data_IF_722674187103
#
_entry.id   IF_722674187103
#
_cell.length_a   1.000
_cell.length_b   1.000
_cell.length_c   1.000
_cell.angle_alpha   90.00
_cell.angle_beta   90.00
_cell.angle_gamma   90.00
#
_symmetry.space_group_name_H-M   'P 1'
#
loop_
_entity.id
_entity.type
_entity.pdbx_description
1 polymer ?
#
# COMPACT_ATOMS: atom_id res chain seq x y z
N UNK A 1 11.30 14.13 8.40
CA UNK A 1 11.73 12.51 8.64
C UNK A 1 11.72 12.18 6.90
N UNK A 2 10.80 12.12 5.81
CA UNK A 2 10.67 11.20 4.85
C UNK A 2 11.67 12.36 3.57
N UNK A 3 11.81 13.22 3.81
CA UNK A 3 13.19 14.22 3.06
C UNK A 3 13.92 13.37 3.39
N UNK A 4 14.47 13.70 4.85
CA UNK A 4 16.04 12.93 5.11
C UNK A 4 16.00 11.28 4.56
N UNK A 5 14.81 10.56 4.96
CA UNK A 5 14.63 8.75 3.87
C UNK A 5 15.08 9.37 2.77
N UNK A 6 14.60 10.06 1.47
CA UNK A 6 14.87 10.24 0.21
C UNK A 6 16.19 11.32 0.32
N UNK A 7 17.19 11.75 1.15
CA UNK A 7 18.40 11.68 0.65
C UNK A 7 19.59 10.62 1.03
N UNK A 8 19.10 9.60 2.19
CA UNK A 8 20.04 9.16 2.54
C UNK A 8 19.93 7.71 1.95
N UNK A 9 18.30 7.02 2.06
CA UNK A 9 18.13 5.96 2.39
C UNK A 9 17.84 5.16 0.65
N UNK A 10 18.26 4.25 0.46
CA UNK A 10 17.75 3.38 -1.23
C UNK A 10 16.51 2.33 -0.91
N UNK A 11 16.46 2.31 0.40
CA UNK A 11 14.82 1.96 0.59
C UNK A 11 13.86 2.68 0.82
N UNK A 12 12.98 3.68 0.93
CA UNK A 12 11.65 4.40 1.75
C UNK A 12 10.67 3.48 2.13
N UNK A 13 10.41 2.67 3.17
CA UNK A 13 8.73 2.73 3.39
C UNK A 13 7.75 3.43 3.67
N UNK A 14 6.47 3.69 2.85
CA UNK A 14 4.92 4.36 2.94
C UNK A 14 4.53 4.01 3.71
N UNK A 15 4.74 4.22 5.06
CA UNK A 15 4.05 3.54 6.64
C UNK A 15 2.90 4.44 6.59
N UNK A 16 1.64 4.18 7.28
CA UNK A 16 0.59 5.05 7.28
C UNK A 16 0.63 6.45 8.36
N UNK A 17 -0.59 7.08 8.61
CA UNK A 17 -0.53 8.38 8.84
C UNK A 17 0.38 8.16 9.96
N UNK A 18 1.32 9.51 10.50
CA UNK A 18 1.93 9.67 11.41
C UNK A 18 2.60 10.90 11.71
N UNK A 19 2.47 11.61 12.60
CA UNK A 19 1.95 10.76 14.08
C UNK A 19 0.94 9.84 13.82
N UNK A 20 0.46 9.07 15.00
CA UNK A 20 -0.29 8.77 14.79
C UNK A 20 -1.63 9.35 15.17
N UNK A 21 -2.72 9.15 14.53
CA UNK A 21 -4.02 10.23 14.39
C UNK A 21 -4.52 10.04 16.50
N UNK A 22 -4.19 10.74 17.37
CA UNK A 22 -4.94 10.57 18.74
C UNK A 22 -6.40 10.37 18.90
N UNK A 23 -6.81 10.53 18.05
CA UNK A 23 -7.93 10.87 17.73
C UNK A 23 -8.64 9.15 17.15
N UNK A 24 -7.70 8.07 16.88
CA UNK A 24 -8.02 6.62 16.16
C UNK A 24 -8.40 6.50 17.62
N UNK A 25 -9.17 5.12 17.49
CA UNK A 25 -9.80 4.58 18.91
C UNK A 25 -8.43 3.24 19.09
N UNK A 26 -8.34 2.78 20.07
CA UNK A 26 -7.28 2.20 20.78
C UNK A 26 -7.44 0.39 19.74
N UNK A 27 -6.51 0.10 18.92
CA UNK A 27 -6.43 -1.17 18.07
C UNK A 27 -6.94 -1.17 16.38
N UNK A 28 -7.21 0.47 16.44
CA UNK A 28 -7.15 1.04 15.13
C UNK A 28 -5.65 1.41 14.16
N UNK A 29 -5.94 0.44 13.04
CA UNK A 29 -4.76 0.63 12.28
C UNK A 29 -5.02 1.49 11.34
N UNK A 30 -4.47 2.97 11.22
CA UNK A 30 -4.41 3.73 10.00
C UNK A 30 -3.88 3.19 8.55
N UNK A 31 -4.97 3.31 7.75
CA UNK A 31 -5.12 2.59 6.16
C UNK A 31 -4.19 4.56 5.65
N UNK A 32 -3.61 4.02 4.53
CA UNK A 32 -2.76 5.26 3.51
C UNK A 32 -4.07 5.65 2.89
N UNK A 33 -4.12 6.79 2.51
CA UNK A 33 -5.24 7.41 1.59
C UNK A 33 -4.60 7.43 0.19
N UNK A 34 -4.71 7.43 -0.58
CA UNK A 34 -3.90 8.00 -2.18
C UNK A 34 -3.40 8.94 -1.75
N UNK A 35 -4.10 10.22 -1.83
CA UNK A 35 -3.63 11.95 -1.44
C UNK A 35 -2.32 11.80 -0.35
N UNK A 36 -2.05 11.01 0.65
CA UNK A 36 -1.50 10.80 1.74
C UNK A 36 -0.37 9.98 1.06
N UNK A 37 -0.16 9.45 0.21
CA UNK A 37 0.36 8.17 -0.63
C UNK A 37 1.11 9.61 -1.22
N UNK A 38 0.88 10.42 -1.86
CA UNK A 38 0.95 11.46 -3.16
C UNK A 38 2.00 12.59 -2.12
N UNK A 39 1.69 12.69 -1.21
CA UNK A 39 2.35 13.84 -0.52
C UNK A 39 3.50 13.36 0.26
N UNK A 40 3.39 11.91 0.60
CA UNK A 40 4.59 11.45 1.04
C UNK A 40 5.75 10.97 -0.08
N UNK A 41 5.29 10.67 -0.97
CA UNK A 41 6.18 10.19 -2.25
C UNK A 41 6.49 11.97 -3.01
N UNK A 42 6.23 12.78 -3.16
CA UNK A 42 6.39 14.22 -2.86
C UNK A 42 7.64 14.56 -2.17
N UNK A 43 7.50 14.00 -0.59
CA UNK A 43 8.50 14.96 0.18
C UNK A 43 9.44 13.60 -0.18
N UNK A 44 9.41 12.28 -0.73
CA UNK A 44 10.53 11.48 -0.68
C UNK A 44 11.28 11.75 -1.98
N UNK A 45 11.07 12.44 -2.84
CA UNK A 45 11.24 13.14 -4.53
C UNK A 45 12.07 14.48 -3.43
N UNK A 46 11.33 14.88 -2.92
CA UNK A 46 12.03 16.57 -2.73
C UNK A 46 13.22 16.11 -1.93
N UNK A 47 13.43 15.40 -1.18
CA UNK A 47 15.08 14.80 -0.55
C UNK A 47 15.93 14.08 -1.44
N UNK A 48 15.24 13.39 -2.57
CA UNK A 48 16.36 12.32 -3.09
C UNK A 48 16.64 13.38 -3.91
N UNK A 49 16.13 14.35 -4.67
CA UNK A 49 16.52 15.54 -5.91
C UNK A 49 16.73 14.22 -7.39
N UNK A 50 17.84 14.18 -7.86
CA UNK A 50 18.53 13.70 -8.95
C UNK A 50 18.01 11.97 -8.69
N UNK A 51 18.67 11.43 -7.74
CA UNK A 51 18.84 9.99 -6.98
C UNK A 51 17.07 9.83 -6.85
N UNK A 52 16.18 10.40 -7.41
CA UNK A 52 14.74 10.01 -6.69
C UNK A 52 14.62 8.06 -7.46
N UNK A 53 15.21 8.15 -8.54
CA UNK A 53 14.84 7.08 -9.65
C UNK A 53 15.63 5.86 -9.52
N UNK A 54 16.49 5.82 -8.28
CA UNK A 54 17.21 4.80 -7.46
C UNK A 54 16.66 4.71 -6.54
N UNK A 55 15.81 4.84 -5.15
CA UNK A 55 14.76 4.57 -4.43
C UNK A 55 13.64 3.70 -4.81
N UNK A 56 14.12 2.52 -4.02
CA UNK A 56 12.55 1.75 -4.06
C UNK A 56 12.03 2.00 -3.02
N UNK A 57 10.44 2.45 -3.26
CA UNK A 57 9.66 2.75 -2.73
C UNK A 57 8.88 1.45 -2.00
N UNK A 58 8.55 1.16 -0.89
CA UNK A 58 7.71 -0.01 0.06
C UNK A 58 6.78 0.58 0.58
N UNK A 59 5.61 -0.71 0.67
CA UNK A 59 4.50 -0.29 1.08
C UNK A 59 4.16 -1.73 1.61
N UNK A 60 3.76 -1.95 3.14
CA UNK A 60 3.03 -3.21 3.69
C UNK A 60 1.81 -2.76 3.35
N UNK A 61 1.39 -4.44 2.19
CA UNK A 61 -0.07 -4.71 1.95
C UNK A 61 -0.66 -5.58 2.52
N UNK A 62 -1.88 -4.75 3.23
CA UNK A 62 -3.30 -6.21 3.78
C UNK A 62 -4.02 -6.62 2.09
N UNK A 63 -4.03 -8.23 2.31
CA UNK A 63 -4.26 -8.73 0.98
C UNK A 63 -5.19 -9.70 1.71
N UNK A 64 -6.92 -9.53 1.00
CA UNK A 64 -7.50 -10.73 0.73
C UNK A 64 -7.79 -10.93 -0.19
N UNK A 65 -7.27 -12.64 -0.77
CA UNK A 65 -7.89 -12.95 -1.85
C UNK A 65 -9.57 -13.54 -1.94
N UNK A 66 -10.36 -13.03 -2.44
CA UNK A 66 -11.46 -13.26 -2.37
C UNK A 66 -12.12 -12.85 -3.77
N UNK A 67 -13.65 -13.73 -3.74
CA UNK A 67 -14.77 -13.20 -5.03
C UNK A 67 -15.45 -12.26 -4.73
N UNK A 68 -15.40 -11.73 -3.64
CA UNK A 68 -15.68 -10.84 -3.08
C UNK A 68 -15.22 -9.74 -2.43
N UNK A 69 -14.74 -7.95 -2.90
CA UNK A 69 -13.66 -6.96 -2.80
C UNK A 69 -14.54 -6.65 -1.68
N UNK A 70 -16.04 -6.23 -1.89
CA UNK A 70 -17.08 -5.63 -1.15
C UNK A 70 -17.11 -5.91 0.13
N UNK A 71 -17.58 -7.38 0.72
CA UNK A 71 -17.81 -8.13 2.08
C UNK A 71 -15.92 -7.74 2.77
N UNK A 72 -14.59 -8.07 1.94
CA UNK A 72 -13.61 -8.01 2.72
C UNK A 72 -13.40 -6.52 3.08
N UNK A 73 -13.75 -5.47 2.32
CA UNK A 73 -13.61 -4.04 2.51
C UNK A 73 -14.56 -3.80 4.08
N UNK A 74 -15.61 -4.45 4.02
CA UNK A 74 -16.52 -4.40 5.29
C UNK A 74 -16.39 -5.54 6.04
N UNK A 75 -15.53 -6.63 5.92
CA UNK A 75 -14.50 -7.03 7.31
C UNK A 75 -13.48 -6.26 7.94
N UNK A 76 -12.93 -5.45 7.16
CA UNK A 76 -11.91 -4.74 7.36
C UNK A 76 -11.96 -3.68 8.32
N UNK A 77 -13.25 -2.82 8.12
CA UNK A 77 -13.82 -1.76 8.68
C UNK A 77 -13.62 -2.49 10.62
N UNK A 78 -13.89 -3.49 10.51
CA UNK A 78 -13.89 -3.89 12.72
C UNK A 78 -11.61 -3.26 12.31
N UNK A 79 -11.26 -2.81 11.87
CA UNK A 79 -9.91 -2.17 12.31
C UNK A 79 -9.86 -0.80 12.10
N UNK A 80 -10.53 -0.97 10.94
CA UNK A 80 -9.82 0.25 9.92
C UNK A 80 -12.00 1.26 10.37
N UNK A 81 -12.63 1.33 11.16
CA UNK A 81 -14.02 1.51 11.86
C UNK A 81 -14.34 3.28 11.27
N UNK A 82 -13.23 3.98 11.31
CA UNK A 82 -13.28 5.19 10.65
C UNK A 82 -13.15 5.62 9.41
N UNK A 83 -13.00 4.92 8.49
CA UNK A 83 -13.10 4.65 6.88
C UNK A 83 -14.28 3.72 6.27
N UNK A 84 -15.08 4.47 5.71
CA UNK A 84 -15.69 3.79 4.25
C UNK A 84 -15.72 2.79 3.84
N UNK A 85 -15.96 2.18 3.08
CA UNK A 85 -16.01 0.82 2.26
C UNK A 85 -15.17 1.37 0.90
N UNK A 86 -15.69 2.48 0.60
CA UNK A 86 -14.83 2.93 -0.52
C UNK A 86 -13.39 3.66 -0.15
N UNK A 87 -13.07 4.42 0.60
CA UNK A 87 -12.04 4.89 1.64
C UNK A 87 -11.05 3.59 1.96
N UNK A 88 -11.34 2.63 1.98
CA UNK A 88 -10.43 1.52 2.16
C UNK A 88 -10.24 0.68 0.77
N UNK A 89 -11.11 0.28 -0.16
CA UNK A 89 -10.75 0.17 -1.58
C UNK A 89 -9.66 0.98 -2.28
N UNK A 90 -9.68 2.20 -1.87
CA UNK A 90 -8.91 2.73 -2.53
C UNK A 90 -7.88 3.40 -1.80
N UNK A 91 -7.49 2.14 -0.72
CA UNK A 91 -5.94 2.37 -0.15
C UNK A 91 -4.88 1.56 -0.88
N UNK A 92 -4.03 2.27 -1.00
CA UNK A 92 -2.92 1.39 -2.14
C UNK A 92 -2.50 0.58 -1.16
N UNK A 93 -2.57 0.62 0.03
CA UNK A 93 -2.42 -0.49 1.76
C UNK A 93 -3.54 -1.42 1.31
N UNK A 94 -4.32 -1.60 0.43
CA UNK A 94 -5.39 -2.86 1.03
C UNK A 94 -5.72 -3.72 -0.81
N UNK A 95 -5.33 -4.47 -0.50
CA UNK A 95 -5.94 -5.50 -1.93
C UNK A 95 -6.58 -6.60 -1.35
N UNK A 96 -7.82 -6.28 -2.11
CA UNK A 96 -8.74 -7.53 -2.21
C UNK A 96 -9.25 -7.68 -4.09
N UNK A 97 -9.88 -8.90 -3.96
CA UNK A 97 -9.75 -9.70 -5.31
C UNK A 97 -9.81 -10.69 -5.73
N UNK A 98 -9.99 -11.42 -6.67
CA UNK A 98 -8.93 -12.86 -7.44
C UNK A 98 -7.53 -12.02 -7.62
N UNK A 99 -6.64 -13.39 -7.73
CA UNK A 99 -5.25 -13.79 -7.83
C UNK A 99 -5.02 -12.44 -9.15
N UNK A 100 -5.89 -12.36 -10.28
CA UNK A 100 -5.45 -11.56 -11.63
C UNK A 100 -6.12 -9.87 -11.11
N UNK A 101 -7.12 -9.67 -10.21
CA UNK A 101 -7.47 -8.83 -9.67
C UNK A 101 -6.60 -8.21 -8.76
N UNK A 102 -5.95 -8.63 -7.82
CA UNK A 102 -5.13 -8.14 -6.96
C UNK A 102 -3.81 -7.55 -7.77
N UNK A 103 -2.96 -8.80 -8.65
CA UNK A 103 -2.26 -8.80 -9.75
C UNK A 103 -2.47 -7.08 -10.83
N UNK A 104 -3.38 -7.05 -11.22
CA UNK A 104 -3.67 -5.59 -11.63
C UNK A 104 -3.76 -4.49 -11.00
N UNK A 105 -3.93 -4.93 -9.27
CA UNK A 105 -3.88 -3.39 -8.26
C UNK A 105 -2.28 -3.56 -7.96
N UNK A 106 -1.65 -4.67 -8.03
CA UNK A 106 -0.28 -4.14 -8.32
C UNK A 106 0.29 -3.60 -9.07
N UNK A 107 -0.03 -3.57 -10.06
CA UNK A 107 0.85 -2.91 -11.56
C UNK A 107 0.55 -1.08 -11.60
N UNK A 108 -0.87 -1.42 -11.52
CA UNK A 108 -1.60 0.11 -11.26
C UNK A 108 -0.90 0.85 -9.75
N UNK A 109 -0.46 0.44 -9.08
CA UNK A 109 0.46 0.73 -7.88
C UNK A 109 1.78 1.38 -8.45
N UNK A 110 1.99 0.39 -8.84
CA UNK A 110 3.33 0.59 -9.41
C UNK A 110 3.80 1.81 -10.81
N UNK A 111 2.72 2.17 -11.62
CA UNK A 111 2.31 2.87 -12.25
C UNK A 111 2.23 4.15 -11.92
N UNK A 112 0.76 3.68 -11.11
CA UNK A 112 0.66 5.37 -10.52
C UNK A 112 1.61 6.09 -9.27
N UNK A 113 2.21 5.64 -8.50
CA UNK A 113 2.95 5.60 -7.00
C UNK A 113 4.18 5.64 -6.99
N UNK A 114 4.51 4.65 -7.88
CA UNK A 114 6.28 4.41 -8.11
C UNK A 114 6.79 3.24 -7.24
N UNK A 115 5.84 2.48 -6.73
CA UNK A 115 5.61 1.45 -5.87
C UNK A 115 6.37 0.26 -6.16
N UNK A 116 7.62 -0.02 -5.86
CA UNK A 116 8.50 -1.77 -6.34
C UNK A 116 8.70 -2.36 -5.50
N UNK A 117 8.42 -2.35 -3.71
CA UNK A 117 8.90 -3.21 -3.03
C UNK A 117 7.44 -3.20 -2.29
N UNK A 118 7.05 -4.31 -2.10
CA UNK A 118 6.04 -4.76 -1.33
C UNK A 118 5.85 -6.17 -0.44
N UNK A 119 5.31 -5.75 0.68
CA UNK A 119 5.16 -6.52 1.80
C UNK A 119 4.21 -6.90 1.83
N UNK A 120 3.75 -8.34 2.23
CA UNK A 120 2.74 -8.66 2.74
C UNK A 120 1.76 -8.93 3.55
N UNK A 121 0.75 -8.83 4.13
CA UNK A 121 0.52 -9.37 5.20
C UNK A 121 -0.97 -10.07 4.99
N UNK A 122 -1.63 -11.16 6.20
CA UNK A 122 -2.95 -11.62 6.08
C UNK A 122 -2.42 -12.84 4.58
N UNK A 123 -1.42 -13.07 4.03
CA UNK A 123 -1.47 -14.02 2.92
C UNK A 123 -0.66 -14.84 3.58
N UNK A 124 -0.15 -15.91 3.38
CA UNK A 124 1.05 -17.19 3.02
C UNK A 124 1.60 -16.76 1.84
N UNK A 125 3.27 -17.15 1.86
CA UNK A 125 3.77 -17.38 0.51
C UNK A 125 2.93 -17.85 -0.41
N UNK A 126 2.64 -19.43 -0.07
CA UNK A 126 1.63 -20.26 -1.18
C UNK A 126 0.82 -19.79 -1.62
N UNK A 127 -0.14 -18.93 -0.91
CA UNK A 127 -1.71 -18.19 -1.40
C UNK A 127 -0.99 -17.14 -2.02
N UNK A 128 0.38 -16.08 -2.08
CA UNK A 128 0.63 -14.98 -2.86
C UNK A 128 1.47 -15.77 -4.21
N UNK A 129 1.76 -16.84 -4.08
CA UNK A 129 2.84 -17.31 -5.27
C UNK A 129 1.80 -16.79 -6.49
N UNK A 130 0.76 -17.26 -6.87
CA UNK A 130 -0.12 -17.07 -7.90
C UNK A 130 -0.41 -15.66 -8.46
N UNK A 131 0.04 -15.02 -7.36
CA UNK A 131 -0.79 -13.48 -7.91
C UNK A 131 0.77 -12.92 -8.24
N UNK A 132 2.00 -13.69 -8.06
CA UNK A 132 3.55 -13.25 -8.55
C UNK A 132 3.44 -13.80 -9.84
N UNK A 133 2.98 -14.44 -10.09
CA UNK A 133 3.14 -15.06 -11.69
C UNK A 133 2.25 -14.20 -12.54
N UNK A 134 0.29 -13.62 -11.89
CA UNK A 134 -0.05 -12.93 -12.85
C UNK A 134 0.83 -11.76 -12.87
N UNK A 135 1.53 -10.62 -11.68
CA UNK A 135 2.32 -9.45 -12.09
C UNK A 135 3.56 -9.98 -13.05
N UNK A 136 4.18 -11.11 -13.01
CA UNK A 136 5.07 -11.08 -13.83
C UNK A 136 4.47 -11.10 -15.40
N UNK A 137 3.52 -11.98 -15.68
CA UNK A 137 2.46 -11.65 -17.12
C UNK A 137 2.22 -10.55 -17.74
N UNK A 138 1.68 -9.29 -16.34
CA UNK A 138 1.38 -8.40 -16.84
C UNK A 138 2.26 -7.25 -17.11
N UNK A 139 3.61 -7.54 -16.58
CA UNK A 139 4.53 -6.97 -16.61
C UNK A 139 5.06 -6.58 -17.92
#
# INVERSE_FOLDING_TARGET
>A
LLRTAGELADIVGLAGPFPHPTSLPPGHIPLLSPAAADDRIAAVRAGAGARFDQIELNVGLEVHITGDRQAAAEEARRIHSYLSVDEILASPKFLAGSTDEIAEQILGHRERFGLSYFATLGVTPAEFAPVIDSVRKGA
#
